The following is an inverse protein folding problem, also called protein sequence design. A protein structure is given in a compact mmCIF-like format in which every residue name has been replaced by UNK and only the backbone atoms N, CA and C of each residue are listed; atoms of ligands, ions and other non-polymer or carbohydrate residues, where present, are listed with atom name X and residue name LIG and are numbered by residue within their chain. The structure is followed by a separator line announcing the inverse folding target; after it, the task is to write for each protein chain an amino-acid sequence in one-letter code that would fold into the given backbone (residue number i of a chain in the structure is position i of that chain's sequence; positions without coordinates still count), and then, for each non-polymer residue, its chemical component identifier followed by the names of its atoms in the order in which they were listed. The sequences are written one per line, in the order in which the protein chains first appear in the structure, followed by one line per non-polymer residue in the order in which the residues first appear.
data_IF_243579253544
#
_entry.id   IF_243579253544
#
_cell.length_a   1.000
_cell.length_b   1.000
_cell.length_c   1.000
_cell.angle_alpha   90.00
_cell.angle_beta   90.00
_cell.angle_gamma   90.00
#
_symmetry.space_group_name_H-M   'P 1'
#
loop_
_entity.id
_entity.type
_entity.pdbx_description
1 polymer ?
#
# COMPACT_ATOMS: atom_id res chain seq x y z
N UNK A 1 31.70 -62.42 -30.95
CA UNK A 1 31.81 -61.90 -29.49
C UNK A 1 32.56 -60.45 -30.16
N UNK A 2 32.35 -59.19 -30.35
CA UNK A 2 30.45 -58.88 -29.17
C UNK A 2 29.88 -57.79 -30.03
N UNK A 3 28.35 -58.18 -30.12
CA UNK A 3 27.53 -57.07 -30.93
C UNK A 3 27.08 -56.13 -29.64
N UNK A 4 27.31 -54.73 -29.39
CA UNK A 4 27.00 -53.82 -28.88
C UNK A 4 26.10 -53.36 -29.19
N UNK A 5 24.75 -53.29 -28.09
CA UNK A 5 23.73 -53.03 -27.94
C UNK A 5 23.73 -51.83 -27.69
N UNK A 6 22.79 -50.52 -28.68
CA UNK A 6 22.32 -49.45 -28.32
C UNK A 6 21.09 -49.04 -27.56
N UNK A 7 21.14 -49.18 -26.56
CA UNK A 7 20.15 -47.92 -25.65
C UNK A 7 20.02 -46.66 -25.63
N UNK A 8 19.04 -46.24 -26.23
CA UNK A 8 19.23 -44.56 -26.31
C UNK A 8 17.78 -44.36 -25.75
N UNK A 9 17.71 -44.35 -24.15
CA UNK A 9 16.70 -43.69 -23.71
C UNK A 9 16.75 -42.43 -24.17
N UNK A 10 15.43 -41.73 -24.67
CA UNK A 10 15.49 -40.49 -24.73
C UNK A 10 14.36 -40.24 -23.12
N UNK A 11 14.98 -39.57 -22.38
CA UNK A 11 13.98 -38.95 -21.19
C UNK A 11 13.16 -37.76 -21.63
N UNK A 12 12.11 -37.80 -21.93
CA UNK A 12 11.26 -36.83 -21.90
C UNK A 12 10.84 -36.38 -21.11
N UNK A 13 10.97 -34.46 -21.13
CA UNK A 13 11.00 -33.97 -19.53
C UNK A 13 9.54 -33.71 -19.57
N UNK A 14 8.88 -33.53 -18.73
CA UNK A 14 7.36 -33.68 -18.42
C UNK A 14 6.85 -32.13 -18.78
N UNK A 15 6.48 -31.86 -19.66
CA UNK A 15 5.56 -30.51 -20.07
C UNK A 15 5.07 -29.68 -19.03
N UNK A 16 5.02 -28.70 -18.16
CA UNK A 16 4.59 -28.49 -16.95
C UNK A 16 2.94 -27.33 -17.24
N UNK A 17 2.68 -27.69 -18.81
CA UNK A 17 1.46 -27.25 -19.26
C UNK A 17 0.35 -28.16 -19.00
N UNK A 18 -0.24 -28.04 -18.17
CA UNK A 18 -1.60 -29.52 -17.65
C UNK A 18 -2.48 -29.43 -18.76
N UNK A 19 -2.21 -30.87 -19.75
CA UNK A 19 -2.62 -31.11 -20.98
C UNK A 19 -4.42 -30.92 -20.95
N UNK A 20 -5.03 -30.21 -21.74
CA UNK A 20 -6.06 -29.54 -22.11
C UNK A 20 -6.49 -31.09 -22.70
N UNK A 21 -7.55 -31.37 -22.17
CA UNK A 21 -7.73 -32.84 -22.64
C UNK A 21 -9.60 -32.41 -23.49
N UNK A 22 -10.12 -31.43 -23.05
CA UNK A 22 -11.55 -30.83 -23.02
C UNK A 22 -11.61 -29.97 -23.96
N UNK A 23 -12.72 -29.36 -24.43
CA UNK A 23 -13.17 -27.56 -25.51
C UNK A 23 -13.37 -27.30 -23.98
N UNK A 24 -14.41 -27.69 -23.27
CA UNK A 24 -14.98 -27.47 -21.67
C UNK A 24 -14.02 -26.74 -20.96
N UNK A 25 -12.77 -27.49 -20.67
CA UNK A 25 -11.29 -26.73 -19.98
C UNK A 25 -10.75 -26.16 -20.62
N UNK A 26 -10.88 -25.45 -21.61
CA UNK A 26 -10.33 -24.56 -22.81
C UNK A 26 -11.43 -23.08 -22.49
N UNK A 27 -12.75 -23.58 -22.47
CA UNK A 27 -13.73 -22.42 -21.87
C UNK A 27 -13.59 -21.73 -21.04
N UNK A 28 -13.43 -22.70 -19.80
CA UNK A 28 -13.29 -22.79 -18.52
C UNK A 28 -12.26 -21.63 -17.87
N UNK A 29 -11.13 -22.20 -18.65
CA UNK A 29 -9.45 -21.64 -18.66
C UNK A 29 -10.31 -20.14 -19.45
N UNK A 30 -10.18 -19.74 -20.45
CA UNK A 30 -10.54 -18.69 -20.58
C UNK A 30 -11.47 -17.41 -20.22
N UNK A 31 -12.90 -17.76 -19.04
CA UNK A 31 -13.21 -17.66 -18.64
C UNK A 31 -12.80 -17.21 -17.04
N UNK A 32 -11.58 -18.00 -16.90
CA UNK A 32 -10.76 -17.45 -15.36
C UNK A 32 -9.94 -16.55 -15.76
N UNK A 33 -9.22 -16.70 -17.26
CA UNK A 33 -8.15 -15.76 -17.75
C UNK A 33 -8.98 -14.56 -17.80
N UNK A 34 -10.18 -14.37 -18.24
CA UNK A 34 -11.29 -13.17 -18.64
C UNK A 34 -11.43 -12.42 -16.91
N UNK A 35 -12.03 -12.81 -16.05
CA UNK A 35 -12.54 -12.96 -14.64
C UNK A 35 -10.36 -12.12 -14.20
N UNK A 36 -9.69 -12.79 -14.12
CA UNK A 36 -8.08 -12.44 -13.78
C UNK A 36 -7.56 -11.17 -14.52
N UNK A 37 -8.20 -11.20 -15.86
CA UNK A 37 -8.03 -9.70 -16.40
C UNK A 37 -8.75 -8.54 -15.82
N UNK A 38 -10.69 -8.76 -16.06
CA UNK A 38 -11.02 -7.78 -15.34
C UNK A 38 -10.44 -7.04 -14.08
N UNK A 39 -10.39 -8.23 -12.85
CA UNK A 39 -9.65 -7.82 -11.51
C UNK A 39 -8.55 -6.92 -11.69
N UNK A 40 -7.51 -7.80 -12.71
CA UNK A 40 -6.20 -6.76 -12.18
C UNK A 40 -6.14 -5.23 -13.27
N UNK A 41 -7.04 -4.85 -14.09
CA UNK A 41 -7.94 -3.66 -14.50
C UNK A 41 -8.46 -2.75 -13.59
N UNK A 42 -9.40 -3.24 -12.63
CA UNK A 42 -10.13 -2.56 -11.80
C UNK A 42 -8.93 -2.49 -10.64
N UNK A 43 -8.17 -3.22 -9.98
CA UNK A 43 -6.94 -2.94 -9.26
C UNK A 43 -6.30 -1.78 -9.58
N UNK A 44 -5.43 -2.24 -10.57
CA UNK A 44 -4.40 -0.66 -11.08
C UNK A 44 -5.29 -0.05 -11.33
N UNK A 45 -7.00 0.19 -11.72
CA UNK A 45 -7.09 1.54 -12.02
C UNK A 45 -7.99 2.68 -10.88
N UNK A 46 -7.66 1.26 -9.43
CA UNK A 46 -7.95 1.87 -8.21
C UNK A 46 -6.77 2.70 -7.48
N UNK A 47 -5.17 1.85 -8.05
CA UNK A 47 -4.32 2.45 -7.37
C UNK A 47 -3.92 4.00 -8.49
N UNK A 48 -4.47 4.37 -9.57
CA UNK A 48 -4.67 5.53 -10.25
C UNK A 48 -5.25 6.47 -9.55
N UNK A 49 -6.39 6.28 -9.26
CA UNK A 49 -7.56 6.80 -9.33
C UNK A 49 -7.21 7.17 -7.65
N UNK A 50 -6.70 6.48 -6.94
CA UNK A 50 -6.09 6.61 -5.00
C UNK A 50 -4.65 7.78 -5.35
N UNK A 51 -3.79 7.87 -6.58
CA UNK A 51 -2.49 7.90 -6.33
C UNK A 51 -2.83 9.62 -6.97
N UNK A 52 -2.13 10.19 -5.91
CA UNK A 52 -1.78 12.19 -5.56
C UNK A 52 -2.07 12.69 -7.59
N UNK A 53 -2.86 13.72 -7.62
CA UNK A 53 -3.19 14.52 -8.29
C UNK A 53 -2.18 14.81 -9.82
N UNK A 54 -0.77 14.73 -8.67
CA UNK A 54 0.75 14.87 -9.54
C UNK A 54 1.37 13.59 -10.14
N UNK A 55 0.73 12.75 -9.59
CA UNK A 55 0.83 11.40 -10.15
C UNK A 55 -0.31 11.26 -11.24
N UNK A 56 -1.23 11.28 -11.11
CA UNK A 56 -2.58 11.35 -12.09
C UNK A 56 -2.11 12.74 -13.72
N UNK A 57 -1.58 12.93 -13.02
CA UNK A 57 -1.41 14.03 -14.57
C UNK A 57 -0.14 13.24 -15.20
N UNK A 58 0.45 12.55 -15.28
CA UNK A 58 1.49 11.84 -15.36
C UNK A 58 1.13 11.01 -16.62
N UNK A 59 -0.21 10.70 -16.61
CA UNK A 59 -0.67 9.95 -17.76
C UNK A 59 -1.02 10.83 -19.16
N UNK A 60 -1.29 11.85 -19.00
CA UNK A 60 -1.59 12.96 -20.34
C UNK A 60 -0.62 13.97 -20.03
N UNK A 61 0.86 14.53 -20.27
CA UNK A 61 1.87 14.92 -20.17
C UNK A 61 2.00 16.02 -20.94
N UNK A 62 2.34 17.44 -20.96
CA UNK A 62 2.85 18.14 -21.96
C UNK A 62 3.62 17.66 -23.29
N UNK A 63 4.04 17.91 -24.43
CA UNK A 63 4.74 17.68 -25.70
C UNK A 63 5.93 17.61 -25.04
N UNK A 64 6.52 18.93 -24.31
CA UNK A 64 7.96 18.76 -23.37
C UNK A 64 8.17 17.39 -22.83
N UNK A 65 7.40 16.60 -22.18
CA UNK A 65 7.78 15.62 -21.60
C UNK A 65 7.63 14.21 -22.16
N UNK A 66 6.71 14.43 -23.56
CA UNK A 66 6.47 13.30 -24.17
C UNK A 66 7.76 13.10 -24.95
N UNK A 67 8.04 14.16 -25.50
CA UNK A 67 9.34 14.04 -26.17
C UNK A 67 10.86 13.80 -25.42
N UNK A 68 10.87 14.07 -24.33
CA UNK A 68 11.50 13.36 -23.57
C UNK A 68 11.63 11.90 -23.25
N UNK A 69 10.90 11.51 -23.28
CA UNK A 69 10.13 10.20 -23.12
C UNK A 69 10.90 9.55 -24.31
N UNK A 70 11.05 9.94 -25.16
CA UNK A 70 11.62 9.47 -26.41
C UNK A 70 12.81 9.30 -26.93
N UNK A 71 13.38 10.39 -26.17
CA UNK A 71 14.92 10.51 -26.11
C UNK A 71 16.09 9.54 -25.38
N UNK A 72 17.44 10.05 -26.10
CA UNK A 72 18.07 9.08 -24.90
C UNK A 72 18.01 9.07 -24.15
N UNK A 73 19.30 8.46 -23.11
CA UNK A 73 18.60 8.29 -21.92
C UNK A 73 19.56 9.39 -21.37
N UNK A 74 20.81 9.64 -21.74
CA UNK A 74 21.14 10.79 -21.82
C UNK A 74 20.43 11.90 -21.52
N UNK A 75 20.06 12.47 -22.83
CA UNK A 75 19.40 13.73 -22.87
C UNK A 75 17.91 13.65 -22.22
N UNK A 76 17.46 12.62 -21.99
CA UNK A 76 16.25 11.91 -21.13
C UNK A 76 16.37 12.61 -19.28
N UNK A 77 17.61 12.50 -19.27
CA UNK A 77 18.26 12.76 -17.84
C UNK A 77 18.38 14.24 -17.67
N UNK A 78 19.29 14.86 -18.70
CA UNK A 78 19.34 16.15 -18.87
C UNK A 78 18.22 16.95 -18.87
N UNK A 79 17.58 16.79 -19.60
CA UNK A 79 16.07 17.56 -19.43
C UNK A 79 14.93 17.18 -18.29
N UNK A 80 15.07 16.25 -17.64
CA UNK A 80 14.24 15.57 -16.27
C UNK A 80 14.87 16.56 -15.30
N UNK A 81 16.21 16.61 -15.04
CA UNK A 81 17.20 17.50 -14.17
C UNK A 81 16.79 19.07 -14.32
N UNK A 82 16.57 19.63 -15.76
CA UNK A 82 16.13 20.74 -16.05
C UNK A 82 14.62 20.97 -15.74
N UNK A 83 13.94 20.36 -15.69
CA UNK A 83 12.76 20.47 -14.59
C UNK A 83 12.63 20.82 -13.68
N UNK A 84 13.47 19.24 -12.70
CA UNK A 84 13.79 19.50 -11.47
C UNK A 84 14.68 21.11 -10.75
N UNK A 85 15.42 21.49 -11.74
CA UNK A 85 16.35 23.13 -11.84
C UNK A 85 15.04 24.37 -11.28
N UNK A 86 14.15 23.85 -12.55
CA UNK A 86 12.51 24.96 -12.69
C UNK A 86 12.00 24.94 -11.06
N UNK A 87 11.65 23.64 -10.85
CA UNK A 87 11.10 23.48 -9.54
C UNK A 87 11.86 24.02 -8.14
N UNK A 88 12.87 24.30 -8.31
CA UNK A 88 13.75 24.26 -7.31
C UNK A 88 13.65 26.66 -7.20
N UNK A 89 13.83 27.27 -8.15
CA UNK A 89 13.34 28.52 -8.72
C UNK A 89 12.17 28.78 -8.22
N UNK A 90 10.90 27.84 -8.76
CA UNK A 90 9.59 27.97 -8.25
C UNK A 90 9.28 28.01 -6.35
N UNK A 91 10.49 27.26 -6.07
CA UNK A 91 10.78 26.83 -4.80
C UNK A 91 10.64 27.79 -3.92
N UNK A 92 11.86 28.71 -4.34
CA UNK A 92 12.60 29.61 -3.80
C UNK A 92 11.98 30.74 -4.03
N UNK A 93 10.78 30.92 -5.05
CA UNK A 93 10.04 32.01 -4.96
C UNK A 93 8.61 31.86 -4.40
N UNK A 94 8.67 31.07 -3.60
CA UNK A 94 7.45 30.17 -2.54
C UNK A 94 5.82 30.06 -3.53
N UNK A 95 6.29 29.68 -5.08
CA UNK A 95 5.44 29.14 -6.16
C UNK A 95 5.00 28.08 -5.79
N UNK A 96 4.32 27.17 -5.00
CA UNK A 96 4.43 25.87 -4.26
C UNK A 96 4.02 25.14 -5.42
N UNK A 97 2.53 25.52 -6.21
CA UNK A 97 1.67 24.73 -6.73
C UNK A 97 2.35 24.82 -8.02
N UNK A 98 3.27 25.86 -8.55
CA UNK A 98 4.13 25.96 -10.11
C UNK A 98 5.62 25.02 -10.14
N UNK A 99 5.79 24.97 -8.42
CA UNK A 99 7.13 24.14 -8.21
C UNK A 99 6.51 22.61 -8.17
N UNK A 100 5.29 22.35 -7.92
CA UNK A 100 4.91 20.65 -7.83
C UNK A 100 5.01 20.34 -9.48
N UNK A 101 4.37 21.31 -10.14
CA UNK A 101 3.75 21.08 -11.51
C UNK A 101 5.75 20.73 -12.31
N UNK A 102 5.86 21.60 -12.15
CA UNK A 102 7.83 21.06 -12.57
C UNK A 102 8.14 20.00 -11.97
N UNK A 103 8.37 19.82 -10.80
CA UNK A 103 8.74 18.59 -10.42
C UNK A 103 8.01 17.37 -10.61
N UNK A 104 6.80 17.46 -10.88
CA UNK A 104 6.04 16.27 -11.40
C UNK A 104 5.98 15.85 -13.12
N UNK A 105 6.46 17.61 -13.89
CA UNK A 105 7.17 17.05 -15.34
C UNK A 105 8.79 16.05 -14.85
N UNK A 106 9.57 16.44 -14.42
CA UNK A 106 10.28 15.44 -13.70
C UNK A 106 10.59 14.14 -13.43
N UNK A 107 9.49 13.88 -12.56
CA UNK A 107 8.80 12.67 -12.47
C UNK A 107 7.88 11.89 -13.40
N UNK A 108 7.46 12.43 -14.44
CA UNK A 108 6.51 11.97 -15.74
C UNK A 108 7.78 11.87 -16.81
N UNK A 109 8.96 12.32 -16.50
CA UNK A 109 9.44 11.74 -18.15
C UNK A 109 10.17 10.20 -17.83
N UNK A 110 10.31 9.85 -16.30
CA UNK A 110 10.97 8.68 -16.28
C UNK A 110 9.89 7.51 -15.52
N UNK A 111 8.84 8.05 -14.72
CA UNK A 111 7.99 7.43 -13.93
C UNK A 111 6.56 7.80 -14.15
N UNK A 112 5.38 6.97 -15.03
CA UNK A 112 4.22 7.66 -15.04
C UNK A 112 3.41 6.42 -15.53
N UNK A 113 2.14 6.67 -15.57
CA UNK A 113 1.18 5.41 -16.13
C UNK A 113 0.92 5.71 -17.65
N UNK A 114 0.79 4.70 -18.25
CA UNK A 114 0.36 4.55 -19.55
C UNK A 114 -1.28 3.62 -19.47
N UNK A 115 -1.87 4.51 -20.51
CA UNK A 115 -3.29 3.56 -21.17
C UNK A 115 -2.74 3.14 -22.66
N UNK A 116 -2.90 1.65 -22.62
CA UNK A 116 -2.38 0.79 -23.85
C UNK A 116 -3.97 0.64 -24.25
N UNK A 117 -4.94 1.38 -23.85
CA UNK A 117 -6.37 1.14 -24.36
C UNK A 117 -7.16 0.31 -23.28
N UNK A 118 -8.58 0.39 -23.74
CA UNK A 118 -9.86 -0.11 -23.02
C UNK A 118 -9.59 -1.80 -22.94
N UNK A 119 -8.72 -2.74 -23.18
CA UNK A 119 -8.50 -3.86 -23.38
C UNK A 119 -7.33 -4.05 -22.24
N UNK A 120 -6.18 -2.83 -21.51
CA UNK A 120 -5.00 -3.04 -21.45
C UNK A 120 -5.06 -2.77 -19.82
N UNK A 121 -4.73 -2.89 -18.59
CA UNK A 121 -4.71 -2.55 -17.40
C UNK A 121 -3.53 -1.38 -17.44
N UNK A 122 -4.39 0.45 -16.81
CA UNK A 122 -3.25 1.65 -16.77
C UNK A 122 -1.64 0.28 -15.83
N UNK A 123 -0.64 0.67 -16.95
CA UNK A 123 0.61 0.55 -16.43
C UNK A 123 1.69 1.26 -15.93
N UNK A 124 2.15 1.15 -14.99
CA UNK A 124 3.22 1.97 -14.35
C UNK A 124 4.46 1.92 -15.44
N UNK A 125 4.86 2.98 -15.99
CA UNK A 125 6.22 2.52 -16.91
C UNK A 125 7.24 3.42 -15.93
N UNK A 126 8.49 2.29 -15.92
CA UNK A 126 9.93 3.27 -15.26
C UNK A 126 11.07 3.09 -16.51
N UNK A 127 11.27 4.30 -16.63
CA UNK A 127 12.16 4.86 -18.52
C UNK A 127 13.79 4.44 -17.87
N UNK A 128 14.40 3.12 -17.71
CA UNK A 128 14.99 2.78 -17.37
C UNK A 128 16.26 1.19 -17.84
N UNK A 129 16.79 1.47 -18.44
CA UNK A 129 17.03 0.06 -19.13
C UNK A 129 17.89 -1.18 -18.47
N UNK A 130 18.95 -0.10 -17.68
CA UNK A 130 20.15 -1.32 -16.77
C UNK A 130 20.28 -0.51 -15.86
N UNK A 131 20.84 -1.29 -15.31
CA UNK A 131 20.91 -1.08 -13.15
C UNK A 131 21.59 0.31 -13.42
N UNK A 132 22.74 0.95 -13.88
CA UNK A 132 22.99 2.24 -13.79
C UNK A 132 22.22 3.47 -14.02
N UNK A 133 21.74 3.49 -15.26
CA UNK A 133 20.82 3.79 -15.97
C UNK A 133 19.26 4.01 -14.32
N UNK A 134 19.39 3.00 -13.89
CA UNK A 134 17.96 2.52 -12.57
C UNK A 134 18.52 3.75 -11.68
N UNK A 135 19.65 3.60 -11.26
CA UNK A 135 20.39 4.30 -10.24
C UNK A 135 20.19 5.67 -10.13
N UNK A 136 20.68 5.99 -11.47
CA UNK A 136 20.65 7.63 -11.86
C UNK A 136 19.50 8.38 -11.93
N UNK A 137 18.32 7.28 -12.23
CA UNK A 137 16.90 7.86 -11.92
C UNK A 137 16.48 7.73 -10.46
N UNK A 138 16.57 6.91 -9.93
CA UNK A 138 16.27 6.43 -8.53
C UNK A 138 17.09 7.51 -7.46
N UNK A 139 18.15 8.09 -7.88
CA UNK A 139 18.56 9.14 -7.10
C UNK A 139 17.82 10.51 -7.49
N UNK A 140 17.83 10.88 -8.37
CA UNK A 140 17.29 12.05 -9.09
C UNK A 140 15.12 12.00 -8.76
N UNK A 141 15.19 11.00 -8.32
CA UNK A 141 13.29 10.81 -8.34
C UNK A 141 13.16 11.05 -6.39
N UNK A 142 14.30 10.37 -5.62
CA UNK A 142 14.66 10.41 -4.42
C UNK A 142 15.05 12.16 -4.19
N UNK A 143 15.41 12.89 -4.30
CA UNK A 143 15.63 14.20 -4.36
C UNK A 143 14.36 14.75 -4.81
N UNK A 144 13.81 14.30 -5.91
CA UNK A 144 12.63 15.24 -6.64
C UNK A 144 11.12 15.08 -5.40
N UNK A 145 10.88 13.67 -5.61
CA UNK A 145 9.58 13.57 -4.36
C UNK A 145 9.91 13.98 -3.12
N UNK A 146 11.46 13.92 -2.41
CA UNK A 146 11.63 14.90 -1.39
C UNK A 146 10.74 16.68 -1.75
N UNK A 147 11.43 17.00 -2.40
CA UNK A 147 11.25 18.31 -2.67
C UNK A 147 9.54 18.43 -3.17
N UNK A 148 8.86 17.59 -3.56
CA UNK A 148 7.53 17.87 -3.97
C UNK A 148 6.99 17.82 -2.26
N UNK A 149 7.39 16.65 -1.64
CA UNK A 149 6.51 16.50 -0.19
C UNK A 149 6.97 17.64 0.47
N UNK A 150 7.93 18.56 0.15
CA UNK A 150 8.17 19.95 0.79
C UNK A 150 7.22 21.02 0.16
N UNK A 151 6.98 21.07 -0.88
CA UNK A 151 5.95 22.23 -1.84
C UNK A 151 4.46 21.59 -0.59
N UNK A 152 3.93 19.89 -0.85
CA UNK A 152 2.93 19.92 -0.49
C UNK A 152 2.58 19.90 1.16
N UNK A 153 3.51 19.54 1.97
CA UNK A 153 3.47 20.63 3.25
C UNK A 153 3.28 21.93 3.42
N UNK A 154 3.41 22.64 2.37
CA UNK A 154 3.25 24.08 2.79
C UNK A 154 2.22 24.61 2.44
N UNK A 155 1.32 23.33 1.42
CA UNK A 155 -0.08 23.58 0.49
C UNK A 155 -0.90 23.10 1.77
N UNK A 156 -0.52 22.24 2.54
CA UNK A 156 -1.28 21.46 3.57
C UNK A 156 -2.32 20.28 2.97
N UNK A 157 -1.33 19.52 1.84
CA UNK A 157 -1.90 18.62 1.19
C UNK A 157 -1.54 16.91 1.65
N UNK A 158 -1.72 17.01 2.89
CA UNK A 158 -1.46 16.08 4.22
C UNK A 158 -1.18 14.03 3.05
N UNK A 159 -2.56 14.20 2.59
CA UNK A 159 -2.50 12.83 1.90
C UNK A 159 -1.39 12.70 0.85
N UNK A 160 -1.14 13.12 -0.34
CA UNK A 160 0.30 13.48 -0.92
C UNK A 160 1.26 13.76 -0.66
N UNK A 161 1.64 14.34 0.59
CA UNK A 161 2.83 13.96 0.94
C UNK A 161 3.31 12.88 1.36
N UNK A 162 2.47 12.34 2.16
CA UNK A 162 2.54 10.91 2.75
C UNK A 162 3.06 9.84 1.18
N UNK A 163 2.25 9.91 0.58
CA UNK A 163 2.40 9.17 -1.28
C UNK A 163 3.96 9.73 -1.11
N UNK A 164 4.11 11.23 -1.29
CA UNK A 164 5.58 11.56 -1.90
C UNK A 164 6.60 10.96 -0.72
N UNK A 165 6.76 11.32 0.35
CA UNK A 165 7.59 10.28 1.12
C UNK A 165 7.71 8.96 1.13
N UNK A 166 6.94 8.40 0.73
CA UNK A 166 6.79 6.70 0.67
C UNK A 166 7.54 6.31 -0.46
N UNK A 167 7.21 7.07 -1.54
CA UNK A 167 8.39 6.60 -2.65
C UNK A 167 9.50 6.92 -2.31
N UNK A 168 9.82 7.95 -1.28
CA UNK A 168 11.36 7.95 -1.31
C UNK A 168 11.80 6.96 -0.11
N UNK A 169 10.82 6.96 0.60
CA UNK A 169 11.60 5.81 1.49
C UNK A 169 11.08 4.09 1.19
N UNK A 170 11.00 3.99 0.47
CA UNK A 170 10.88 2.57 -0.48
C UNK A 170 12.48 2.49 -1.06
N UNK A 171 12.61 3.51 -1.52
CA UNK A 171 14.43 3.75 -2.35
C UNK A 171 15.19 4.09 -1.07
N UNK A 172 14.71 4.81 -0.09
CA UNK A 172 15.91 5.49 1.04
C UNK A 172 15.30 5.60 2.37
N UNK A 173 15.02 4.31 2.96
CA UNK A 173 14.54 3.79 4.18
C UNK A 173 15.14 5.37 5.24
N UNK A 174 16.08 5.65 5.54
CA UNK A 174 17.22 6.51 6.42
C UNK A 174 16.83 7.85 5.86
N UNK A 175 15.98 8.43 4.62
CA UNK A 175 16.09 9.74 4.56
C UNK A 175 15.17 9.99 5.72
N UNK A 176 15.82 11.37 6.26
CA UNK A 176 15.48 11.97 7.65
C UNK A 176 14.36 12.77 7.01
N UNK A 177 14.59 13.70 5.89
CA UNK A 177 14.09 14.44 5.61
C UNK A 177 12.25 13.83 5.06
N UNK A 178 12.25 12.73 4.34
CA UNK A 178 11.40 11.98 3.74
C UNK A 178 10.12 11.85 5.60
N UNK A 179 11.15 11.05 6.60
CA UNK A 179 10.46 10.76 7.83
C UNK A 179 9.92 12.09 8.33
N UNK A 180 10.57 13.16 8.76
CA UNK A 180 10.40 14.31 9.34
C UNK A 180 8.60 14.45 8.22
N UNK A 181 8.78 14.84 7.17
CA UNK A 181 7.68 15.62 6.53
C UNK A 181 6.75 14.24 6.46
N UNK A 182 6.64 12.75 6.51
CA UNK A 182 5.74 12.53 6.36
C UNK A 182 4.86 12.08 8.12
N UNK A 183 5.46 12.48 9.31
CA UNK A 183 5.01 12.85 10.02
C UNK A 183 4.47 13.92 10.51
N UNK A 184 5.38 14.57 9.98
CA UNK A 184 4.35 15.85 10.04
C UNK A 184 3.16 16.27 8.71
N UNK A 185 3.21 15.77 8.03
CA UNK A 185 1.63 15.38 7.23
C UNK A 185 0.69 14.64 8.15
N UNK A 186 0.88 13.26 8.81
CA UNK A 186 0.49 12.40 9.51
C UNK A 186 -0.18 13.61 10.81
N UNK A 187 0.59 13.91 11.43
CA UNK A 187 -0.08 14.64 12.63
C UNK A 187 -0.92 16.32 11.69
N UNK A 188 -0.96 16.37 10.60
CA UNK A 188 -1.76 17.04 10.05
C UNK A 188 -3.36 16.30 9.77
N UNK A 189 -3.04 15.17 9.38
CA UNK A 189 -4.05 14.21 9.30
C UNK A 189 -4.92 14.32 10.36
N UNK A 190 -3.98 13.83 11.78
CA UNK A 190 -4.80 13.30 13.09
C UNK A 190 -5.59 14.75 13.56
N UNK A 191 -5.09 16.31 13.01
CA UNK A 191 -6.29 17.54 13.06
C UNK A 191 -7.36 16.90 12.64
N UNK A 192 -7.50 16.56 11.76
CA UNK A 192 -8.64 16.57 10.87
C UNK A 192 -9.30 14.98 11.28
N UNK A 193 -9.03 13.89 12.20
CA UNK A 193 -9.53 13.31 12.95
C UNK A 193 -9.14 11.92 12.55
N UNK A 194 -8.86 10.97 13.60
CA UNK A 194 -8.79 9.54 13.41
C UNK A 194 -7.25 9.52 14.40
N UNK A 195 -7.69 8.64 15.38
CA UNK A 195 -6.32 8.61 16.39
C UNK A 195 -4.75 7.57 15.65
N UNK A 196 -5.06 6.71 14.56
CA UNK A 196 -3.71 6.30 14.03
C UNK A 196 -2.21 6.55 13.34
N UNK A 197 -3.09 8.14 13.13
CA UNK A 197 -1.98 9.11 12.19
C UNK A 197 -1.01 9.50 13.51
N UNK A 198 -1.06 9.95 14.73
CA UNK A 198 -0.18 10.37 15.73
C UNK A 198 0.57 9.30 15.91
N UNK A 199 0.35 8.18 16.15
CA UNK A 199 1.14 6.46 16.24
C UNK A 199 2.50 6.54 15.34
N UNK A 200 1.43 6.65 14.33
CA UNK A 200 2.61 6.78 12.70
C UNK A 200 3.55 8.17 12.93
N UNK A 201 3.06 8.97 13.07
CA UNK A 201 3.82 10.26 12.80
C UNK A 201 4.94 10.10 14.14
N UNK A 202 4.57 9.75 15.48
CA UNK A 202 5.90 9.43 16.80
C UNK A 202 6.55 7.99 15.91
N UNK A 203 6.41 7.32 15.57
CA UNK A 203 6.92 6.06 15.34
C UNK A 203 8.27 6.63 13.92
N UNK A 204 7.80 7.43 12.80
CA UNK A 204 8.66 8.04 12.29
C UNK A 204 9.45 9.00 12.29
N UNK A 205 8.93 10.19 13.76
CA UNK A 205 10.15 10.92 14.41
C UNK A 205 11.27 10.11 15.66
N UNK A 206 10.53 8.64 15.74
CA UNK A 206 11.31 8.26 16.10
C UNK A 206 13.10 7.54 15.95
N UNK A 207 12.37 6.71 14.20
CA UNK A 207 13.48 6.23 13.35
C UNK A 207 14.18 7.66 12.97
N UNK A 208 13.97 8.64 12.33
CA UNK A 208 14.54 9.74 12.03
C UNK A 208 15.61 10.18 13.56
N UNK A 209 14.94 10.06 14.76
CA UNK A 209 15.81 10.71 15.81
C UNK A 209 16.88 9.77 16.02
N UNK A 210 16.52 8.13 16.02
CA UNK A 210 17.79 7.15 15.99
C UNK A 210 18.74 7.66 15.10
N UNK A 211 18.68 7.82 13.52
CA UNK A 211 19.37 8.19 12.47
C UNK A 211 20.20 9.14 12.64
N UNK A 212 20.04 10.39 13.32
CA UNK A 212 20.34 11.43 13.80
C UNK A 212 19.41 11.83 14.80
N UNK A 213 20.60 11.47 16.16
CA UNK A 213 20.04 12.42 17.30
C UNK A 213 20.33 13.29 17.42
N UNK A 214 20.91 14.11 16.78
CA UNK A 214 22.00 16.07 16.80
C UNK A 214 20.35 16.77 16.33
N UNK A 215 20.03 16.10 15.26
CA UNK A 215 18.54 17.02 14.88
C UNK A 215 17.72 17.64 15.59
N UNK A 216 17.81 18.98 15.87
CA UNK A 216 17.15 19.63 16.78
C UNK A 216 15.50 19.70 16.62
N UNK A 217 15.73 20.02 15.14
CA UNK A 217 13.58 19.86 14.49
C UNK A 217 12.83 18.53 14.90
N UNK A 218 13.53 17.23 14.53
CA UNK A 218 13.25 15.64 14.99
C UNK A 218 13.10 15.54 15.88
N UNK A 219 14.29 15.88 17.26
CA UNK A 219 14.11 16.25 18.43
C UNK A 219 12.83 16.67 18.95
N UNK A 220 12.73 18.56 18.95
CA UNK A 220 11.72 19.15 19.45
C UNK A 220 10.57 18.44 18.87
N UNK A 221 10.05 17.97 17.85
CA UNK A 221 8.81 17.39 17.20
C UNK A 221 8.46 16.03 18.01
N UNK A 222 9.40 15.76 18.02
CA UNK A 222 9.40 14.12 19.17
C UNK A 222 9.01 13.93 20.21
N UNK A 223 9.49 15.01 20.95
CA UNK A 223 9.26 15.31 22.62
C UNK A 223 7.50 16.24 22.47
N UNK A 224 7.41 16.89 21.54
CA UNK A 224 6.17 17.30 21.54
C UNK A 224 5.24 16.48 21.03
N UNK A 225 5.29 15.63 20.46
CA UNK A 225 3.87 14.67 20.26
C UNK A 225 4.00 13.62 20.46
N UNK A 226 5.18 12.74 21.42
CA UNK A 226 4.94 12.22 22.37
C UNK A 226 4.31 12.35 23.58
N UNK A 227 4.28 13.42 24.00
CA UNK A 227 4.10 14.08 25.12
C UNK A 227 2.44 14.34 24.47
N UNK A 228 1.69 14.70 23.46
CA UNK A 228 0.48 15.24 23.39
C UNK A 228 -0.46 13.74 23.10
N UNK A 229 0.50 12.51 22.53
CA UNK A 229 0.28 11.29 22.46
C UNK A 229 -0.79 11.03 23.86
N UNK A 230 0.57 10.68 24.86
CA UNK A 230 0.24 10.69 26.74
C UNK A 230 -1.09 11.04 26.80
N UNK A 231 -0.93 12.63 26.60
CA UNK A 231 -2.48 13.11 27.02
C UNK A 231 -3.37 12.89 26.60
N UNK A 232 -3.66 12.33 25.29
CA UNK A 232 -4.80 11.67 24.63
C UNK A 232 -5.15 10.26 25.00
N UNK A 233 -4.23 9.70 25.60
CA UNK A 233 -4.00 7.90 25.71
C UNK A 233 -4.34 7.94 27.03
N UNK A 234 -4.04 9.49 28.09
CA UNK A 234 -4.75 9.09 29.03
C UNK A 234 -6.07 9.54 29.27
N UNK A 235 -6.37 10.40 27.98
CA UNK A 235 -7.88 11.16 28.39
C UNK A 235 -8.96 9.92 28.01
N UNK A 236 -8.21 9.00 26.56
CA UNK A 236 -9.15 7.84 26.27
C UNK A 236 -9.70 6.92 27.55
N UNK A 237 -8.13 6.70 27.50
CA UNK A 237 -8.29 5.75 28.96
C UNK A 237 -9.59 5.33 30.39
N UNK A 238 -9.27 7.45 30.54
CA UNK A 238 -10.33 7.93 31.60
C UNK A 238 -11.89 7.72 31.23
N UNK A 239 -11.74 7.90 30.15
CA UNK A 239 -13.22 7.94 29.19
C UNK A 239 -13.70 6.25 29.00
N UNK A 240 -12.85 5.26 28.82
CA UNK A 240 -13.22 3.94 28.71
C UNK A 240 -13.28 3.33 29.95
N UNK A 241 -12.58 3.66 30.98
CA UNK A 241 -12.53 3.72 32.63
C UNK A 241 -14.13 3.73 33.49
N UNK A 242 -14.51 4.40 32.64
CA UNK A 242 -15.65 5.64 32.94
C UNK A 242 -17.02 4.55 32.92
N UNK A 243 -16.79 4.31 31.59
CA UNK A 243 -17.87 3.38 30.52
C UNK A 243 -17.90 2.38 31.14
N UNK A 244 -16.98 1.19 31.81
CA UNK A 244 -17.04 0.11 31.90
C UNK A 244 -17.87 -0.03 33.43
N UNK A 245 -17.47 0.70 34.11
CA UNK A 245 -17.94 1.05 35.75
C UNK A 245 -20.03 1.72 35.57
N UNK A 246 -19.99 2.35 34.53
CA UNK A 246 -21.59 2.67 34.56
C UNK A 246 -22.66 1.43 33.42
N UNK A 247 -21.87 0.45 33.17
CA UNK A 247 -22.67 -0.93 32.42
C UNK A 247 -22.69 -1.96 33.61
N UNK A 248 -23.17 -1.43 34.64
CA UNK A 248 -23.82 -3.03 35.45
C UNK A 248 -25.19 -3.45 34.25
N UNK A 249 -24.67 -4.38 33.20
CA UNK A 249 -25.67 -4.76 32.71
C UNK A 249 -26.13 -6.33 32.83
N UNK A 250 -25.92 -6.69 34.33
CA UNK A 250 -26.50 -7.73 34.94
C UNK A 250 -26.10 -7.08 36.44
N UNK A 251 -27.53 -6.69 36.53
CA UNK A 251 -28.01 -6.63 37.91
C UNK A 251 -28.27 -8.52 38.59
N UNK A 252 -27.02 -8.33 39.74
CA UNK A 252 -27.35 -9.64 40.59
C UNK A 252 -28.64 -10.26 40.73
N UNK A 253 -29.35 -9.82 40.65
CA UNK A 253 -30.82 -9.99 40.59
C UNK A 253 -31.53 -11.02 39.84
N UNK A 254 -31.11 -11.10 38.82
CA UNK A 254 -30.84 -12.25 38.02
C UNK A 254 -30.63 -13.03 38.13
N UNK A 255 -29.96 -13.61 39.04
CA UNK A 255 -29.33 -15.15 39.66
C UNK A 255 -30.36 -15.90 40.36
N UNK A 256 -31.26 -15.71 40.45
CA UNK A 256 -32.43 -16.35 41.14
C UNK A 256 -33.69 -17.32 40.56
N UNK A 257 -33.54 -16.80 39.51
CA UNK A 257 -34.63 -17.41 38.42
C UNK A 257 -34.56 -18.21 37.04
N UNK A 258 -33.24 -18.20 36.59
CA UNK A 258 -33.21 -19.03 35.33
C UNK A 258 -32.34 -20.14 35.53
N UNK A 259 -32.50 -21.47 36.40
CA UNK A 259 -32.10 -22.73 36.12
C UNK A 259 -33.14 -23.65 34.78
N UNK A 260 -33.46 -22.30 33.94
CA UNK A 260 -34.08 -22.79 32.65
C UNK A 260 -33.04 -23.78 31.63
N UNK A 261 -33.25 -24.77 31.68
CA UNK A 261 -32.20 -25.99 30.66
C UNK A 261 -32.65 -25.53 29.45
N UNK A 262 -31.80 -25.63 28.63
CA UNK A 262 -31.48 -25.46 27.58
C UNK A 262 -32.87 -26.12 26.73
N UNK A 263 -33.67 -25.22 25.86
CA UNK A 263 -34.45 -25.45 25.33
C UNK A 263 -34.44 -26.86 23.95
N UNK A 264 -34.05 -27.98 24.08
CA UNK A 264 -34.58 -29.50 23.51
C UNK A 264 -34.59 -29.00 22.46
N UNK A 265 -33.90 -28.91 21.15
CA UNK A 265 -34.39 -28.71 20.22
C UNK A 265 -35.38 -30.18 19.70
N UNK A 266 -36.11 -30.30 18.76
CA UNK A 266 -36.95 -30.93 18.19
C UNK A 266 -35.81 -32.37 17.88
N UNK A 267 -36.97 -33.69 18.16
CA UNK A 267 -35.65 -34.71 18.14
C UNK A 267 -35.54 -35.11 16.86
N UNK A 268 -34.47 -35.27 16.79
CA UNK A 268 -34.49 -36.02 15.05
C UNK A 268 -34.71 -37.63 15.12
N UNK A 269 -35.41 -37.73 14.30
CA UNK A 269 -35.68 -39.18 14.39
C UNK A 269 -34.56 -40.25 14.08
N UNK A 270 -34.33 -41.21 15.11
CA UNK A 270 -33.57 -42.21 14.92
C UNK A 270 -33.04 -41.60 15.55
N UNK A 271 -32.32 -40.82 16.33
CA UNK A 271 -30.69 -40.26 16.80
C UNK A 271 -30.89 -40.16 18.23
N UNK A 272 -30.15 -40.74 18.76
CA UNK A 272 -29.54 -41.26 20.39
C UNK A 272 -28.53 -40.05 20.51
N UNK A 273 -28.84 -39.57 22.12
CA UNK A 273 -28.21 -38.72 22.68
C UNK A 273 -27.40 -39.11 23.74
N UNK A 274 -26.12 -38.93 23.63
CA UNK A 274 -24.76 -39.41 24.91
C UNK A 274 -23.94 -38.54 24.96
N UNK A 275 -23.39 -38.33 26.00
CA UNK A 275 -22.02 -37.16 26.74
C UNK A 275 -22.39 -35.93 26.09
N UNK A 276 -23.65 -35.40 25.55
CA UNK A 276 -24.12 -34.25 25.11
C UNK A 276 -23.71 -34.10 23.75
N UNK A 277 -23.88 -35.25 22.93
CA UNK A 277 -23.82 -35.23 21.59
C UNK A 277 -24.76 -36.57 20.83
N UNK A 278 -25.18 -36.05 19.59
CA UNK A 278 -26.47 -36.86 19.01
C UNK A 278 -25.86 -37.68 18.05
N UNK A 279 -26.12 -38.92 18.43
CA UNK A 279 -25.72 -40.01 17.26
C UNK A 279 -26.88 -40.55 16.57
N UNK A 280 -26.65 -40.86 15.23
CA UNK A 280 -27.48 -41.90 14.75
C UNK A 280 -27.51 -43.37 15.23
N UNK A 281 -28.84 -43.95 15.75
CA UNK A 281 -29.26 -44.86 16.23
C UNK A 281 -29.13 -46.09 15.47
N UNK A 282 -28.75 -46.12 14.37
CA UNK A 282 -28.53 -47.12 13.55
C UNK A 282 -27.13 -47.62 13.20
N UNK A 283 -26.08 -46.54 12.71
CA UNK A 283 -24.92 -46.67 12.74
C UNK A 283 -24.01 -46.27 13.38
N UNK A 284 -24.11 -45.69 15.08
CA UNK A 284 -23.57 -45.30 15.67
C UNK A 284 -22.60 -43.45 15.82
N UNK A 285 -23.04 -42.70 14.20
CA UNK A 285 -21.55 -42.27 13.94
C UNK A 285 -22.24 -40.76 14.72
N UNK A 286 -21.81 -40.02 14.96
CA UNK A 286 -21.55 -38.42 15.21
C UNK A 286 -22.50 -37.71 14.87
N UNK A 287 -23.13 -37.00 14.61
CA UNK A 287 -24.24 -36.37 13.65
C UNK A 287 -23.36 -34.58 14.01
N UNK A 288 -22.86 -34.15 13.23
CA UNK A 288 -22.26 -32.77 13.37
C UNK A 288 -23.35 -31.97 12.78
#
# INVERSE_FOLDING_TARGET
MVEIKSDSEEEEEPSEFGNIKEPSDLNNLLQEAAKLKTAQLDEKRREYVGSPAFMQNTLHPGDDVKSARQAAFKDKLETATSFKSEGNERFKAQEYVDAVAAYTKCIAVFRYFEDDGEDRPLREVFGASNEDERKQVLELLVSCYTNVAACLLKTEQNQDVIYACDQVLKQSPENIKALYRRAMANIGLEKQGGTIYMDKAVDDLQVAHKIDPKNREVKLALQKYRKLKGEQDSKDRGQFQGMFGRGEIYSKEATEQTSAPYPEGPPIPGAVQRDGMWYDGKTGRILI
#
